data_IF_373913168492
#
_entry.id   IF_373913168492
#
_cell.length_a   1.000
_cell.length_b   1.000
_cell.length_c   1.000
_cell.angle_alpha   90.00
_cell.angle_beta   90.00
_cell.angle_gamma   90.00
#
_symmetry.space_group_name_H-M   'P 1'
#
loop_
_entity.id
_entity.type
_entity.pdbx_description
1 polymer ?
#
# COMPACT_ATOMS: atom_id res chain seq x y z
N UNK A 1 -5.54 -10.49 -21.20
CA UNK A 1 -5.24 -12.25 -20.74
C UNK A 1 -4.56 -11.99 -19.63
N UNK A 2 -4.31 -12.26 -18.29
CA UNK A 2 -3.07 -12.56 -17.18
C UNK A 2 -3.22 -13.44 -16.68
N UNK A 3 -1.31 -13.98 -16.43
CA UNK A 3 -1.14 -14.62 -15.59
C UNK A 3 -1.41 -14.45 -13.91
N UNK A 4 -1.46 -15.46 -13.05
CA UNK A 4 -1.35 -15.21 -11.41
C UNK A 4 -0.70 -15.96 -10.92
N UNK A 5 0.51 -15.97 -10.32
CA UNK A 5 0.78 -16.75 -8.86
C UNK A 5 0.56 -16.47 -7.90
N UNK A 6 0.36 -17.58 -7.30
CA UNK A 6 -0.04 -17.22 -5.58
C UNK A 6 -0.12 -18.49 -4.68
N UNK A 7 -1.01 -18.21 -3.77
CA UNK A 7 -1.31 -19.62 -2.89
C UNK A 7 -2.79 -19.23 -2.64
N UNK A 8 -3.51 -20.19 -2.42
CA UNK A 8 -4.95 -20.44 -1.35
C UNK A 8 -4.87 -20.87 -0.08
N UNK A 9 -6.09 -19.92 0.34
CA UNK A 9 -5.92 -19.75 2.12
C UNK A 9 -7.17 -20.15 2.68
N UNK A 10 -7.66 -21.34 3.01
CA UNK A 10 -9.06 -21.18 3.37
C UNK A 10 -8.66 -20.57 5.03
N UNK A 11 -9.70 -19.70 5.24
CA UNK A 11 -10.27 -19.07 6.51
C UNK A 11 -11.82 -19.12 6.98
N UNK A 12 -11.58 -19.11 8.12
CA UNK A 12 -13.29 -19.82 9.17
C UNK A 12 -13.31 -18.30 9.50
N UNK A 13 -14.33 -17.35 9.42
CA UNK A 13 -14.74 -16.40 10.44
C UNK A 13 -15.87 -16.40 11.03
N UNK A 14 -16.42 -15.35 11.92
CA UNK A 14 -17.40 -15.65 12.43
C UNK A 14 -18.77 -14.29 11.69
N UNK A 15 -19.62 -14.54 11.24
CA UNK A 15 -20.91 -13.49 10.83
C UNK A 15 -21.04 -12.33 12.15
N UNK A 16 -20.90 -11.23 11.88
CA UNK A 16 -21.57 -10.51 12.86
C UNK A 16 -22.63 -10.24 12.88
N UNK A 17 -23.57 -10.49 12.52
CA UNK A 17 -25.04 -10.24 12.67
C UNK A 17 -25.69 -11.47 12.65
N UNK A 18 -25.65 -12.48 12.36
CA UNK A 18 -26.16 -13.92 12.70
C UNK A 18 -25.30 -14.71 13.41
N UNK A 19 -24.17 -14.56 13.94
CA UNK A 19 -23.17 -15.17 14.79
C UNK A 19 -22.73 -16.39 14.30
N UNK A 20 -23.13 -16.87 12.83
CA UNK A 20 -22.53 -18.03 11.84
C UNK A 20 -21.31 -18.21 11.97
N UNK A 21 -21.00 -19.34 11.91
CA UNK A 21 -19.49 -20.07 11.39
C UNK A 21 -19.87 -19.98 10.00
N UNK A 22 -18.69 -19.10 9.51
CA UNK A 22 -18.44 -19.07 7.65
C UNK A 22 -17.59 -19.66 7.37
N UNK A 23 -17.22 -20.31 6.20
CA UNK A 23 -15.92 -20.66 5.29
C UNK A 23 -15.62 -19.47 4.26
N UNK A 24 -14.41 -19.58 3.72
CA UNK A 24 -14.13 -18.79 2.47
C UNK A 24 -12.61 -19.42 2.12
N UNK A 25 -12.49 -19.47 0.93
CA UNK A 25 -10.68 -19.80 0.52
C UNK A 25 -10.52 -18.69 -0.13
N UNK A 26 -9.57 -17.95 0.23
CA UNK A 26 -9.01 -16.88 -0.81
C UNK A 26 -7.99 -17.21 -1.20
N UNK A 27 -7.71 -16.20 -2.35
CA UNK A 27 -6.59 -16.58 -3.40
C UNK A 27 -5.71 -15.41 -2.95
N UNK A 28 -4.56 -15.74 -2.68
CA UNK A 28 -3.44 -14.95 -1.82
C UNK A 28 -2.27 -14.90 -3.60
N UNK A 29 -2.57 -13.36 -4.04
CA UNK A 29 -1.95 -13.07 -5.06
C UNK A 29 -0.25 -12.86 -4.81
N UNK A 30 0.83 -13.55 -5.40
CA UNK A 30 2.47 -13.03 -4.81
C UNK A 30 2.99 -12.09 -6.29
N UNK A 31 2.40 -12.86 -7.27
CA UNK A 31 2.99 -12.46 -8.89
C UNK A 31 1.57 -12.40 -9.96
N UNK A 32 2.22 -11.29 -10.66
CA UNK A 32 0.94 -11.31 -11.91
C UNK A 32 1.94 -10.86 -13.10
N UNK A 33 1.34 -11.28 -14.28
CA UNK A 33 1.87 -10.72 -15.47
C UNK A 33 0.92 -11.30 -16.80
N UNK A 34 0.98 -9.68 -17.44
CA UNK A 34 -0.36 -9.14 -18.38
C UNK A 34 0.20 -10.52 -19.58
N UNK A 35 -0.86 -10.77 -20.29
CA UNK A 35 -0.71 -11.82 -21.63
C UNK A 35 -1.48 -11.64 -22.50
N UNK A 36 -2.17 -10.34 -22.91
CA UNK A 36 -2.17 -9.66 -23.55
C UNK A 36 -1.85 -8.56 -24.42
N UNK A 37 -0.60 -8.22 -24.10
CA UNK A 37 0.53 -7.26 -24.84
C UNK A 37 0.96 -7.05 -26.44
N UNK A 38 0.09 -7.90 -26.79
CA UNK A 38 0.56 -7.82 -28.75
C UNK A 38 -0.05 -6.65 -29.48
N UNK A 39 -0.90 -6.07 -28.53
CA UNK A 39 -1.66 -4.93 -28.99
C UNK A 39 -1.85 -3.55 -29.05
N UNK A 40 -0.86 -3.07 -27.56
CA UNK A 40 -1.09 -1.59 -27.64
C UNK A 40 0.74 -1.47 -27.27
N UNK A 41 1.19 -1.10 -28.41
CA UNK A 41 2.43 -0.03 -28.30
C UNK A 41 2.38 1.11 -26.91
N UNK A 42 3.51 1.40 -26.04
CA UNK A 42 3.79 2.54 -25.69
C UNK A 42 2.75 2.51 -24.28
N UNK A 43 3.23 2.78 -23.05
CA UNK A 43 2.47 3.33 -21.91
C UNK A 43 2.45 2.07 -20.50
N UNK A 44 3.88 2.09 -20.09
CA UNK A 44 3.92 2.94 -18.55
C UNK A 44 3.24 2.04 -17.12
N UNK A 45 4.19 1.56 -16.27
CA UNK A 45 3.93 1.30 -14.89
C UNK A 45 2.84 0.24 -14.27
N UNK A 46 3.81 -1.01 -14.10
CA UNK A 46 4.10 -1.71 -12.72
C UNK A 46 5.32 -2.21 -12.20
N UNK A 47 5.77 -1.69 -12.17
CA UNK A 47 7.20 -1.88 -11.93
C UNK A 47 6.70 -1.27 -10.19
N UNK A 48 6.50 -2.22 -9.40
CA UNK A 48 6.46 -1.83 -8.13
C UNK A 48 8.16 -1.69 -7.11
N UNK A 49 8.22 -0.86 -7.01
CA UNK A 49 9.68 0.37 -6.69
C UNK A 49 8.97 1.41 -5.82
N UNK A 50 8.68 0.98 -4.93
CA UNK A 50 9.08 1.70 -3.52
C UNK A 50 9.91 2.99 -3.34
N UNK A 51 9.14 4.21 -3.30
CA UNK A 51 9.76 5.28 -2.66
C UNK A 51 9.51 5.56 -1.32
N UNK A 52 10.34 5.40 -0.42
CA UNK A 52 10.55 6.86 -0.32
C UNK A 52 12.25 7.24 0.04
N UNK A 53 12.59 8.87 -0.51
CA UNK A 53 13.90 9.35 0.28
C UNK A 53 14.28 10.12 -0.74
N UNK A 54 14.01 10.86 -0.83
CA UNK A 54 14.81 12.32 -1.33
C UNK A 54 15.83 13.26 -0.21
N UNK A 55 17.14 13.07 -0.57
CA UNK A 55 18.23 12.94 0.47
C UNK A 55 19.45 14.02 -0.11
N UNK A 56 19.38 15.24 0.18
CA UNK A 56 20.67 16.18 0.61
C UNK A 56 20.73 16.50 -0.80
N UNK A 57 21.30 18.26 -1.25
CA UNK A 57 21.43 19.16 0.03
C UNK A 57 21.48 20.35 -0.87
N UNK A 58 20.87 21.56 -0.34
CA UNK A 58 21.14 22.83 -0.35
C UNK A 58 21.14 23.83 0.76
N UNK A 59 22.21 23.98 1.98
CA UNK A 59 22.52 25.41 2.54
C UNK A 59 21.68 26.60 2.37
N UNK A 60 21.00 26.76 3.62
CA UNK A 60 20.15 27.41 4.20
C UNK A 60 19.94 28.14 5.65
N UNK A 61 21.25 28.70 6.39
CA UNK A 61 20.98 29.22 7.86
C UNK A 61 20.36 28.91 8.92
N UNK A 62 21.20 29.30 9.84
CA UNK A 62 21.00 29.43 11.62
C UNK A 62 19.29 30.25 12.06
N UNK A 63 19.29 30.38 13.78
CA UNK A 63 18.47 29.55 14.27
C UNK A 63 17.21 30.93 14.62
N UNK A 64 16.00 31.09 14.32
CA UNK A 64 15.07 31.99 15.29
C UNK A 64 14.20 31.26 16.34
N UNK A 65 14.78 31.35 17.80
CA UNK A 65 14.21 31.26 18.67
C UNK A 65 13.01 32.23 18.53
N UNK A 66 11.73 31.27 18.55
CA UNK A 66 10.24 31.91 18.21
C UNK A 66 9.61 30.95 19.37
N UNK A 67 9.63 31.09 20.78
CA UNK A 67 8.66 30.00 20.91
C UNK A 67 7.22 30.96 21.00
N UNK A 68 5.93 29.90 20.80
CA UNK A 68 4.95 29.88 20.54
C UNK A 68 3.87 28.91 20.14
N UNK A 69 4.44 27.85 20.49
CA UNK A 69 4.02 26.13 20.64
C UNK A 69 3.65 26.26 22.43
N UNK A 70 3.68 26.62 23.37
CA UNK A 70 3.85 26.53 24.60
C UNK A 70 2.19 25.73 24.91
N UNK A 71 2.24 24.38 25.38
CA UNK A 71 1.21 24.33 26.55
C UNK A 71 -0.44 24.20 26.09
N UNK A 72 -0.93 23.67 25.59
CA UNK A 72 -2.49 23.21 25.76
C UNK A 72 -3.31 22.89 24.78
N UNK A 73 -3.06 22.64 23.46
CA UNK A 73 -3.87 21.89 22.44
C UNK A 73 -4.09 21.48 21.46
N UNK A 74 -4.03 20.01 21.79
CA UNK A 74 -3.76 18.91 21.48
C UNK A 74 -5.10 17.82 21.96
N UNK A 75 -5.99 18.41 20.51
CA UNK A 75 -7.15 17.18 21.10
C UNK A 75 -7.21 16.08 20.63
N UNK A 76 -7.52 15.15 21.79
CA UNK A 76 -7.66 13.41 21.35
C UNK A 76 -8.58 13.49 20.67
#
# INVERSE_FOLDING_TARGET
>A
KVYVEGSLKPRKWQDKQAGQERYATERVVREMQMLDSRGAGDGSQGGYQQAPGAQAATTGQQPNDMGDFDDGDIPF
#
